data_IF_127413774608
#
_entry.id   IF_127413774608
#
_cell.length_a   1.000
_cell.length_b   1.000
_cell.length_c   1.000
_cell.angle_alpha   90.00
_cell.angle_beta   90.00
_cell.angle_gamma   90.00
#
_symmetry.space_group_name_H-M   'P 1'
#
loop_
_entity.id
_entity.type
_entity.pdbx_description
1 polymer ?
#
# COMPACT_ATOMS: atom_id res chain seq x y z
N UNK A 1 -76.78 19.05 42.42
CA UNK A 1 -77.27 20.01 42.24
C UNK A 1 -75.73 20.92 41.91
N UNK A 2 -75.82 22.11 41.84
CA UNK A 2 -74.62 22.84 41.24
C UNK A 2 -73.48 22.91 42.09
N UNK A 3 -72.31 23.72 41.88
CA UNK A 3 -71.29 24.52 42.10
C UNK A 3 -70.03 24.64 41.01
N UNK A 4 -70.01 25.57 40.24
CA UNK A 4 -69.14 26.60 39.36
C UNK A 4 -68.63 28.01 40.71
N UNK A 5 -67.62 28.64 40.04
CA UNK A 5 -66.96 28.83 39.21
C UNK A 5 -65.28 28.86 39.28
N UNK A 6 -65.12 29.49 37.94
CA UNK A 6 -63.78 30.09 37.61
C UNK A 6 -62.62 30.69 38.37
N UNK A 7 -61.33 30.53 37.10
CA UNK A 7 -60.37 31.89 37.35
C UNK A 7 -59.21 31.74 36.46
N UNK A 8 -58.95 32.14 35.07
CA UNK A 8 -57.61 32.57 34.64
C UNK A 8 -56.07 32.17 35.66
N UNK A 9 -55.37 32.36 34.81
CA UNK A 9 -53.85 32.16 34.06
C UNK A 9 -53.28 33.14 34.89
N UNK A 10 -51.95 33.80 34.86
CA UNK A 10 -50.60 32.54 34.13
C UNK A 10 -49.15 32.88 35.02
N UNK A 11 -48.52 31.66 34.40
CA UNK A 11 -46.77 31.70 34.64
C UNK A 11 -46.38 30.41 34.38
N UNK A 12 -44.97 30.55 33.30
CA UNK A 12 -44.03 31.71 33.71
C UNK A 12 -43.04 31.21 32.21
N UNK A 13 -42.13 32.13 31.92
CA UNK A 13 -41.29 31.74 30.94
C UNK A 13 -40.42 30.74 31.77
N UNK A 14 -39.94 29.62 31.00
CA UNK A 14 -38.99 29.10 30.97
C UNK A 14 -37.68 29.72 30.36
N UNK A 15 -36.75 30.13 30.90
CA UNK A 15 -35.57 30.48 30.64
C UNK A 15 -34.38 29.20 29.73
N UNK A 16 -33.67 29.68 28.99
CA UNK A 16 -32.94 28.74 27.87
C UNK A 16 -31.64 28.86 28.94
N UNK A 17 -31.40 26.96 28.82
CA UNK A 17 -30.54 26.83 29.20
C UNK A 17 -29.24 27.00 28.66
N UNK A 18 -28.42 27.50 28.92
CA UNK A 18 -26.85 27.65 27.97
C UNK A 18 -26.09 27.30 28.42
N UNK A 19 -26.18 26.17 27.58
CA UNK A 19 -25.16 25.44 27.15
C UNK A 19 -23.52 26.23 27.18
N UNK A 20 -22.61 26.24 28.65
CA UNK A 20 -21.38 26.62 28.44
C UNK A 20 -20.95 25.70 27.89
N UNK A 21 -20.23 26.07 26.37
CA UNK A 21 -19.39 25.63 25.49
C UNK A 21 -18.13 26.18 26.32
N UNK A 22 -17.18 25.01 26.31
CA UNK A 22 -15.97 25.52 26.67
C UNK A 22 -15.05 26.62 25.96
N UNK A 23 -14.30 27.46 27.20
CA UNK A 23 -13.52 28.37 26.83
C UNK A 23 -12.71 28.40 25.87
N UNK A 24 -12.32 29.19 24.81
CA UNK A 24 -11.13 28.26 23.87
C UNK A 24 -9.73 28.86 24.15
N UNK A 25 -9.41 29.03 25.38
CA UNK A 25 -8.33 28.61 26.25
C UNK A 25 -8.57 27.24 26.48
N UNK A 26 -9.13 26.64 27.14
CA UNK A 26 -9.61 24.75 27.20
C UNK A 26 -9.29 23.93 26.54
N UNK A 27 -9.60 24.84 25.21
CA UNK A 27 -9.68 24.06 24.25
C UNK A 27 -7.80 23.82 23.25
N UNK A 28 -7.46 25.31 23.35
CA UNK A 28 -5.92 25.13 23.21
C UNK A 28 -5.52 24.59 23.78
N UNK A 29 -5.17 24.17 24.83
CA UNK A 29 -4.57 23.58 26.12
C UNK A 29 -4.58 21.98 25.62
N UNK A 30 -5.53 21.41 25.66
CA UNK A 30 -6.23 20.32 25.13
C UNK A 30 -5.39 19.87 23.57
N UNK A 31 -5.72 20.80 22.69
CA UNK A 31 -4.95 20.36 21.46
C UNK A 31 -3.29 20.51 21.65
N UNK A 32 -3.14 21.06 22.51
CA UNK A 32 -1.34 21.28 22.85
C UNK A 32 -1.13 20.15 23.45
N UNK A 33 -2.00 19.58 24.28
CA UNK A 33 -1.83 18.42 25.21
C UNK A 33 -1.44 16.85 24.47
N UNK A 34 -2.55 17.17 23.05
CA UNK A 34 -2.76 15.96 22.43
C UNK A 34 -1.56 16.01 21.60
N UNK A 35 -1.27 17.27 21.08
CA UNK A 35 0.14 17.19 19.92
C UNK A 35 1.17 16.68 20.35
N UNK A 36 1.39 17.25 22.32
CA UNK A 36 2.66 16.95 22.90
C UNK A 36 2.81 15.64 22.80
N UNK A 37 1.53 14.36 23.04
CA UNK A 37 1.30 13.31 23.18
C UNK A 37 1.51 12.43 21.69
N UNK A 38 1.51 13.21 20.67
CA UNK A 38 1.17 12.69 19.64
C UNK A 38 3.21 12.40 18.82
N UNK A 39 3.97 13.95 19.34
CA UNK A 39 4.99 13.95 19.12
C UNK A 39 5.86 13.20 20.01
N UNK A 40 5.59 13.11 20.87
CA UNK A 40 6.29 11.96 22.25
C UNK A 40 6.03 10.31 21.46
N UNK A 41 4.93 10.09 21.32
CA UNK A 41 4.38 8.43 20.88
C UNK A 41 4.94 8.48 19.41
N UNK A 42 5.04 9.49 18.59
CA UNK A 42 5.89 9.26 16.95
C UNK A 42 6.95 9.18 17.52
N UNK A 43 7.98 10.01 18.06
CA UNK A 43 9.17 10.01 18.35
C UNK A 43 9.90 8.39 19.04
N UNK A 44 8.89 8.41 20.28
CA UNK A 44 9.45 6.85 20.46
C UNK A 44 9.10 5.41 19.63
N UNK A 45 7.85 5.52 18.85
CA UNK A 45 7.49 4.25 17.85
C UNK A 45 8.49 4.51 16.82
N UNK A 46 9.14 5.68 16.13
CA UNK A 46 10.32 6.07 15.49
C UNK A 46 12.04 5.51 15.97
N UNK A 47 12.11 5.56 17.01
CA UNK A 47 12.61 5.00 17.66
C UNK A 47 13.46 3.61 18.14
N UNK A 48 11.67 3.22 18.71
CA UNK A 48 11.77 1.59 18.59
C UNK A 48 11.58 0.68 17.30
N UNK A 49 11.21 1.48 16.40
CA UNK A 49 11.62 0.68 15.20
C UNK A 49 13.04 1.15 14.72
N UNK A 50 13.43 2.42 14.35
CA UNK A 50 15.06 2.17 14.64
C UNK A 50 16.27 1.61 15.33
N UNK A 51 15.85 0.71 16.41
CA UNK A 51 16.45 0.00 17.25
C UNK A 51 16.40 -1.11 16.65
N UNK A 52 15.21 -1.12 16.21
CA UNK A 52 14.61 -3.24 15.76
C UNK A 52 15.49 -3.20 14.28
N UNK A 53 15.06 -2.18 13.21
CA UNK A 53 16.31 -1.86 12.24
C UNK A 53 17.66 -2.36 12.45
N UNK A 54 18.01 -1.37 13.66
CA UNK A 54 19.54 -1.41 13.75
C UNK A 54 20.15 -2.56 14.22
N UNK A 55 19.15 -3.47 15.00
CA UNK A 55 19.37 -4.89 15.69
C UNK A 55 19.80 -5.83 14.55
N UNK A 56 18.60 -5.85 13.69
CA UNK A 56 18.10 -6.56 12.14
C UNK A 56 19.32 -6.38 11.47
N UNK A 57 19.88 -5.30 11.05
CA UNK A 57 21.03 -4.49 10.75
C UNK A 57 22.42 -5.32 11.18
N UNK A 58 22.41 -5.13 12.32
CA UNK A 58 23.70 -5.44 13.04
C UNK A 58 23.83 -7.46 13.00
N UNK A 59 22.29 -7.90 12.95
CA UNK A 59 22.67 -9.56 12.71
C UNK A 59 22.83 -10.00 11.42
N UNK A 60 22.67 -9.13 10.55
CA UNK A 60 23.05 -9.28 9.11
C UNK A 60 24.57 -8.91 8.68
N UNK A 61 24.86 -7.89 9.28
CA UNK A 61 26.32 -7.66 9.42
C UNK A 61 27.07 -8.59 10.15
N UNK A 62 26.62 -9.21 11.36
CA UNK A 62 27.23 -10.16 12.06
C UNK A 62 27.35 -11.59 11.26
N UNK A 63 26.21 -12.30 10.49
CA UNK A 63 26.26 -12.58 9.23
C UNK A 63 27.22 -12.32 8.43
N UNK A 64 27.29 -11.69 7.93
CA UNK A 64 28.33 -11.00 6.83
C UNK A 64 29.67 -11.55 7.32
N UNK A 65 29.76 -10.97 8.81
CA UNK A 65 31.45 -11.13 8.86
C UNK A 65 31.94 -12.80 8.73
N UNK A 66 30.95 -13.61 8.67
CA UNK A 66 31.74 -15.10 8.30
C UNK A 66 31.63 -15.69 6.77
N UNK A 67 31.62 -14.28 5.93
CA UNK A 67 31.83 -15.26 4.60
C UNK A 67 32.96 -14.13 3.49
N UNK A 68 33.68 -14.67 3.31
CA UNK A 68 35.28 -14.05 2.69
C UNK A 68 35.27 -13.08 1.58
N UNK A 69 36.44 -12.50 2.44
CA UNK A 69 37.09 -11.18 0.95
C UNK A 69 36.96 -11.47 -0.23
N UNK A 70 36.50 -10.52 -0.78
CA UNK A 70 36.12 -9.99 -2.22
C UNK A 70 36.41 -8.56 -2.82
N UNK A 71 37.25 -8.14 -3.22
CA UNK A 71 37.80 -6.55 -3.07
C UNK A 71 37.54 -6.15 -4.67
N UNK A 72 36.99 -5.12 -4.51
CA UNK A 72 37.31 -3.81 -5.59
C UNK A 72 36.34 -3.06 -5.81
N UNK A 73 36.32 -1.52 -5.98
CA UNK A 73 37.39 -0.45 -6.06
C UNK A 73 36.56 0.54 -6.35
N UNK A 74 36.79 1.58 -5.20
CA UNK A 74 36.05 2.64 -5.24
C UNK A 74 36.87 3.66 -6.59
N UNK A 75 36.19 4.27 -7.34
CA UNK A 75 36.54 5.91 -8.40
C UNK A 75 35.76 7.29 -8.07
N UNK A 76 36.16 7.61 -7.87
CA UNK A 76 35.45 9.09 -7.45
C UNK A 76 36.85 10.09 -7.99
N UNK A 77 36.01 11.31 -8.73
CA UNK A 77 36.17 12.59 -8.88
C UNK A 77 35.57 13.16 -10.49
N UNK A 78 35.93 14.78 -10.27
CA UNK A 78 34.74 15.78 -9.93
C UNK A 78 34.13 16.69 -11.37
N UNK A 79 32.65 17.10 -10.34
CA UNK A 79 32.02 18.51 -10.78
C UNK A 79 32.83 19.09 -12.30
N UNK A 80 31.87 19.97 -12.56
CA UNK A 80 30.93 21.09 -13.52
C UNK A 80 30.51 21.15 -15.03
N UNK A 81 29.44 21.65 -15.17
CA UNK A 81 29.28 23.15 -15.57
C UNK A 81 27.85 23.25 -15.61
N UNK A 82 27.02 24.74 -15.30
CA UNK A 82 26.38 25.17 -15.12
C UNK A 82 25.67 24.69 -17.09
N UNK A 83 24.62 24.49 -16.96
CA UNK A 83 23.64 24.48 -18.06
C UNK A 83 22.69 25.84 -18.45
N UNK A 84 22.84 26.68 -19.50
CA UNK A 84 22.07 27.88 -19.65
C UNK A 84 21.45 27.20 -20.68
N UNK A 85 19.94 27.27 -20.53
CA UNK A 85 18.55 27.35 -21.55
C UNK A 85 19.33 28.41 -22.83
N UNK A 86 19.66 28.24 -23.87
CA UNK A 86 19.50 29.24 -25.11
C UNK A 86 18.66 28.41 -25.85
N UNK A 87 17.48 28.74 -26.31
CA UNK A 87 16.39 28.14 -27.09
C UNK A 87 16.76 28.74 -28.47
N UNK A 88 17.23 27.89 -29.14
CA UNK A 88 17.45 28.13 -30.72
C UNK A 88 15.89 28.31 -31.27
N UNK A 89 15.31 29.09 -31.84
CA UNK A 89 14.16 28.89 -32.84
C UNK A 89 14.03 28.57 -33.92
N UNK A 90 15.09 27.56 -34.37
CA UNK A 90 15.37 27.11 -35.56
C UNK A 90 15.43 25.85 -35.46
N UNK A 91 15.35 24.83 -34.01
CA UNK A 91 15.06 23.26 -34.10
C UNK A 91 13.50 23.11 -34.75
N UNK A 92 13.69 22.16 -35.53
CA UNK A 92 12.59 21.30 -36.06
C UNK A 92 11.69 20.51 -35.22
N UNK A 93 10.11 20.79 -34.89
CA UNK A 93 9.32 20.28 -34.05
C UNK A 93 9.96 18.92 -33.59
N UNK A 94 10.40 18.13 -32.18
CA UNK A 94 11.23 17.29 -31.84
C UNK A 94 9.59 16.45 -32.15
N UNK A 95 9.86 15.88 -33.05
CA UNK A 95 8.59 14.76 -33.26
C UNK A 95 9.08 13.22 -32.68
N UNK A 96 7.84 12.54 -32.21
CA UNK A 96 7.56 11.73 -32.15
C UNK A 96 8.13 10.90 -30.52
N UNK A 97 7.30 10.84 -29.48
CA UNK A 97 7.56 9.57 -28.76
C UNK A 97 8.23 8.63 -29.49
N UNK A 98 8.95 7.68 -28.72
CA UNK A 98 9.90 6.06 -28.90
C UNK A 98 8.56 5.71 -29.23
N UNK A 99 9.06 4.29 -29.87
CA UNK A 99 7.98 3.45 -29.82
C UNK A 99 7.42 2.85 -28.50
N UNK A 100 6.24 2.68 -28.69
CA UNK A 100 5.80 2.38 -27.38
C UNK A 100 6.27 0.73 -26.62
N UNK A 101 6.71 1.19 -25.29
CA UNK A 101 7.10 -0.20 -24.55
C UNK A 101 6.01 -1.48 -25.04
N UNK A 102 7.08 -2.30 -25.44
CA UNK A 102 6.17 -3.29 -25.76
C UNK A 102 6.66 -4.62 -24.92
N UNK A 103 5.33 -5.05 -23.55
CA UNK A 103 5.41 -6.14 -22.89
C UNK A 103 5.26 -6.99 -23.65
N UNK A 104 5.73 -8.42 -22.93
CA UNK A 104 5.23 -9.45 -23.39
C UNK A 104 3.86 -10.31 -22.99
N UNK A 105 3.73 -10.80 -23.83
CA UNK A 105 2.62 -12.25 -23.16
C UNK A 105 2.90 -12.98 -21.46
N UNK A 106 1.78 -12.58 -20.97
CA UNK A 106 2.12 -13.63 -19.78
C UNK A 106 0.92 -14.72 -20.02
N UNK A 107 1.44 -15.39 -20.28
CA UNK A 107 1.31 -17.01 -20.30
C UNK A 107 0.19 -17.44 -18.98
N UNK A 108 -0.95 -17.67 -19.30
CA UNK A 108 -2.35 -18.17 -18.36
C UNK A 108 -1.59 -19.19 -17.58
N UNK A 109 -2.18 -19.24 -16.59
CA UNK A 109 -2.21 -20.17 -15.02
C UNK A 109 -3.47 -21.59 -15.61
N UNK A 110 -3.21 -22.48 -14.13
CA UNK A 110 -4.09 -22.93 -14.23
C UNK A 110 -5.52 -22.49 -14.11
N UNK A 111 -6.94 -23.16 -14.32
CA UNK A 111 -8.10 -22.54 -13.82
C UNK A 111 -8.50 -23.36 -13.02
N UNK A 112 -9.08 -22.73 -11.72
CA UNK A 112 -10.14 -23.38 -10.38
C UNK A 112 -11.08 -23.51 -10.59
N UNK A 113 -12.67 -24.16 -11.40
CA UNK A 113 -13.71 -24.15 -11.50
C UNK A 113 -14.28 -24.72 -10.16
N UNK A 114 -13.76 -25.19 -9.29
CA UNK A 114 -13.72 -25.55 -7.94
C UNK A 114 -13.45 -24.28 -6.78
N UNK A 115 -14.32 -24.50 -5.65
CA UNK A 115 -13.84 -24.14 -4.69
C UNK A 115 -12.48 -24.07 -4.41
N UNK A 116 -12.31 -22.61 -4.21
CA UNK A 116 -10.73 -22.62 -3.92
C UNK A 116 -9.99 -22.76 -2.68
N UNK A 117 -8.85 -23.93 -2.74
CA UNK A 117 -8.24 -24.74 -1.66
C UNK A 117 -7.46 -23.28 -0.76
N UNK A 118 -6.96 -23.81 0.18
CA UNK A 118 -5.79 -22.47 0.85
C UNK A 118 -4.42 -23.21 0.13
N UNK A 119 -3.94 -22.33 -0.58
CA UNK A 119 -2.41 -22.64 -1.25
C UNK A 119 -1.64 -22.85 0.23
N UNK A 120 -0.33 -23.58 0.12
CA UNK A 120 0.95 -23.40 0.84
C UNK A 120 1.77 -22.30 1.01
N UNK A 121 1.93 -21.09 1.45
CA UNK A 121 2.58 -19.99 1.37
C UNK A 121 4.13 -20.08 1.81
N UNK A 122 4.31 -21.39 1.42
CA UNK A 122 6.05 -21.80 1.26
C UNK A 122 6.73 -21.46 -0.56
N UNK A 123 5.75 -21.10 -1.33
CA UNK A 123 5.75 -21.24 -2.25
C UNK A 123 5.91 -22.79 -3.80
N UNK A 124 5.30 -23.81 -2.98
CA UNK A 124 5.10 -24.87 -3.92
C UNK A 124 4.34 -25.18 -4.16
N UNK A 125 2.78 -23.90 -4.02
CA UNK A 125 1.51 -23.81 -4.82
C UNK A 125 1.86 -24.17 -6.45
N UNK A 126 0.56 -24.40 -7.18
CA UNK A 126 0.92 -24.26 -8.53
C UNK A 126 0.47 -22.94 -8.97
N UNK A 127 0.68 -22.30 -10.50
CA UNK A 127 0.30 -21.17 -10.91
C UNK A 127 -0.90 -21.42 -11.42
N UNK A 128 -1.88 -20.34 -10.62
CA UNK A 128 -3.27 -20.01 -11.02
C UNK A 128 -3.65 -18.73 -11.53
N UNK A 129 -4.10 -18.65 -12.39
CA UNK A 129 -4.61 -17.51 -12.90
C UNK A 129 -6.16 -17.09 -13.12
N UNK A 130 -7.02 -18.16 -12.99
CA UNK A 130 -8.74 -17.65 -12.81
C UNK A 130 -9.23 -18.94 -11.97
N UNK A 131 -9.86 -18.04 -11.04
CA UNK A 131 -10.93 -18.67 -9.93
C UNK A 131 -12.35 -18.49 -9.98
N UNK A 132 -13.30 -19.49 -9.69
CA UNK A 132 -14.36 -19.89 -9.92
C UNK A 132 -15.50 -18.97 -8.52
N UNK A 133 -14.98 -18.48 -7.47
CA UNK A 133 -15.05 -17.78 -6.44
C UNK A 133 -13.91 -17.51 -5.54
N UNK A 134 -13.70 -15.87 -4.80
CA UNK A 134 -13.30 -15.93 -3.63
C UNK A 134 -12.52 -16.98 -2.39
N UNK A 135 -11.15 -16.72 -2.54
CA UNK A 135 -10.51 -17.88 -2.00
C UNK A 135 -11.76 -17.44 -0.14
N UNK A 136 -11.65 -19.00 0.24
CA UNK A 136 -11.51 -18.61 2.07
C UNK A 136 -10.63 -18.07 2.68
N UNK A 137 -11.08 -17.86 3.70
CA UNK A 137 -9.92 -17.32 4.56
C UNK A 137 -8.81 -18.09 5.16
N UNK A 138 -7.68 -17.78 4.46
CA UNK A 138 -6.16 -18.79 4.49
C UNK A 138 -5.02 -18.45 5.36
N UNK A 139 -5.36 -17.07 5.81
CA UNK A 139 -4.73 -16.46 6.32
C UNK A 139 -4.94 -16.47 8.33
N UNK A 140 -4.05 -16.51 9.41
CA UNK A 140 -4.01 -16.50 10.82
C UNK A 140 -4.64 -14.98 10.52
N UNK A 141 -5.33 -14.57 11.14
CA UNK A 141 -5.94 -13.00 11.29
C UNK A 141 -5.10 -12.24 12.32
N UNK A 142 -4.64 -13.04 12.93
CA UNK A 142 -3.78 -12.66 14.21
C UNK A 142 -2.30 -12.81 14.36
N UNK A 143 -2.22 -12.98 12.94
CA UNK A 143 -0.92 -13.31 12.47
C UNK A 143 -0.14 -11.92 11.79
N UNK A 144 0.99 -11.48 11.69
CA UNK A 144 1.46 -10.36 10.51
C UNK A 144 2.44 -10.99 9.23
N UNK A 145 2.18 -10.41 8.44
CA UNK A 145 2.53 -11.23 7.14
C UNK A 145 4.08 -9.96 6.46
N UNK A 146 4.90 -10.49 6.15
CA UNK A 146 5.87 -10.21 5.20
C UNK A 146 5.61 -10.69 4.19
N UNK A 147 5.82 -9.88 3.30
CA UNK A 147 5.49 -9.92 1.28
C UNK A 147 6.83 -9.25 1.10
N UNK A 148 7.36 -10.44 0.07
CA UNK A 148 8.91 -9.94 -1.15
C UNK A 148 8.34 -9.61 -2.09
N UNK A 149 8.11 -8.97 -2.47
CA UNK A 149 7.54 -8.69 -4.30
C UNK A 149 9.18 -8.54 -5.02
N UNK A 150 9.43 -9.46 -5.91
CA UNK A 150 10.69 -9.93 -6.36
C UNK A 150 10.28 -8.83 -7.79
N UNK A 151 11.05 -7.92 -8.14
CA UNK A 151 11.02 -7.18 -9.91
C UNK A 151 12.23 -7.25 -10.33
N UNK A 152 12.20 -6.90 -11.16
CA UNK A 152 13.52 -6.96 -12.35
C UNK A 152 13.95 -5.56 -12.32
N UNK A 153 14.12 -4.91 -11.15
CA UNK A 153 14.58 -3.89 -10.17
C UNK A 153 15.40 -3.82 -8.83
N UNK A 154 14.93 -5.18 -8.53
CA UNK A 154 15.09 -5.50 -6.68
C UNK A 154 13.90 -6.05 -6.49
N UNK A 155 14.44 -6.13 -4.76
CA UNK A 155 13.23 -6.60 -4.51
C UNK A 155 12.52 -5.14 -3.15
N UNK A 156 11.26 -5.50 -3.32
CA UNK A 156 10.44 -4.64 -2.22
C UNK A 156 9.88 -4.99 -1.24
N UNK A 157 10.12 -5.17 -0.38
CA UNK A 157 9.93 -5.63 0.88
C UNK A 157 8.26 -5.06 1.73
N UNK A 158 7.28 -5.80 2.05
CA UNK A 158 5.87 -4.83 2.85
C UNK A 158 5.54 -5.81 3.73
N UNK A 159 5.11 -5.29 4.74
CA UNK A 159 4.48 -5.21 6.42
C UNK A 159 2.89 -5.62 5.86
N UNK A 160 1.99 -6.56 6.20
CA UNK A 160 0.86 -6.47 5.89
C UNK A 160 0.10 -6.88 7.67
N UNK A 161 -1.00 -6.59 7.43
CA UNK A 161 -1.65 -6.58 9.15
C UNK A 161 -3.23 -6.40 8.70
N UNK A 162 -3.55 -8.23 8.92
CA UNK A 162 -5.04 -8.76 8.52
C UNK A 162 -6.22 -7.45 9.63
N UNK A 163 -5.81 -7.12 10.40
CA UNK A 163 -6.56 -6.32 11.40
C UNK A 163 -6.75 -5.12 11.12
N UNK A 164 -6.43 -4.71 9.45
CA UNK A 164 -6.39 -3.42 8.61
C UNK A 164 -7.36 -3.40 7.37
N UNK A 165 -7.82 -5.29 7.38
CA UNK A 165 -8.42 -5.34 5.91
C UNK A 165 -8.41 -6.66 5.52
N UNK A 166 -8.86 -7.70 6.86
CA UNK A 166 -8.71 -8.88 6.68
C UNK A 166 -8.99 -9.39 5.41
N UNK A 167 -10.12 -9.30 4.88
CA UNK A 167 -10.65 -9.75 3.20
C UNK A 167 -9.82 -9.87 2.06
N UNK A 168 -9.48 -8.57 2.21
CA UNK A 168 -8.42 -7.64 1.09
C UNK A 168 -6.88 -8.54 1.49
N UNK A 169 -6.45 -8.05 2.55
CA UNK A 169 -5.15 -8.73 2.87
C UNK A 169 -4.89 -10.68 2.57
N UNK A 170 -6.23 -11.50 2.93
CA UNK A 170 -6.24 -12.46 2.67
C UNK A 170 -6.20 -13.64 0.97
N UNK A 171 -7.30 -12.09 0.19
CA UNK A 171 -7.32 -12.45 -0.90
C UNK A 171 -5.70 -12.11 -1.73
N UNK A 172 -5.16 -10.81 -1.51
CA UNK A 172 -4.07 -10.30 -2.22
C UNK A 172 -2.93 -11.62 -1.88
N UNK A 173 -2.67 -11.72 -0.75
CA UNK A 173 -1.67 -13.27 -0.02
C UNK A 173 -2.18 -14.57 -0.64
N UNK A 174 -3.41 -15.25 -1.10
CA UNK A 174 -3.65 -16.08 -1.28
C UNK A 174 -3.13 -16.09 -3.36
N UNK A 175 -3.46 -14.71 -3.91
CA UNK A 175 -3.41 -14.82 -5.20
C UNK A 175 -1.50 -14.87 -5.66
N UNK A 176 -0.81 -14.09 -4.35
CA UNK A 176 0.19 -14.01 -4.47
C UNK A 176 1.20 -15.61 -4.20
N UNK A 177 0.51 -16.04 -3.59
CA UNK A 177 1.06 -17.45 -3.25
C UNK A 177 0.52 -18.42 -4.36
N UNK A 178 -0.67 -18.52 -4.98
CA UNK A 178 -0.84 -19.22 -6.45
C UNK A 178 -0.07 -18.93 -7.65
N UNK A 179 1.14 -17.54 -7.55
CA UNK A 179 2.18 -16.99 -8.38
C UNK A 179 1.17 -16.31 -9.68
N UNK A 180 -0.27 -15.97 -9.36
CA UNK A 180 -1.20 -14.88 -10.17
C UNK A 180 0.05 -13.57 -10.50
N UNK A 181 0.70 -13.01 -9.49
CA UNK A 181 1.22 -11.91 -10.66
C UNK A 181 2.83 -12.28 -11.28
N UNK A 182 3.01 -13.36 -11.09
CA UNK A 182 4.06 -13.80 -11.67
C UNK A 182 4.16 -13.23 -13.11
N UNK A 183 5.12 -12.43 -13.57
CA UNK A 183 5.31 -12.10 -15.27
C UNK A 183 4.69 -10.69 -15.21
N UNK A 184 3.88 -10.27 -14.42
CA UNK A 184 3.15 -8.98 -14.73
C UNK A 184 4.09 -8.11 -14.80
N UNK A 185 3.35 -6.92 -15.56
CA UNK A 185 4.11 -5.87 -15.80
C UNK A 185 3.52 -4.31 -14.62
N UNK A 186 4.43 -3.51 -14.37
CA UNK A 186 3.86 -2.71 -14.10
C UNK A 186 2.77 -1.59 -14.95
N UNK A 187 1.84 -1.58 -15.00
CA UNK A 187 1.01 -1.29 -16.15
C UNK A 187 0.82 0.20 -15.99
N UNK A 188 1.49 0.84 -14.49
CA UNK A 188 1.42 2.59 -14.66
C UNK A 188 2.62 2.49 -13.91
N UNK A 189 3.28 3.91 -14.01
CA UNK A 189 4.61 4.39 -13.50
C UNK A 189 4.16 5.80 -13.24
N UNK A 190 3.65 6.34 -12.20
CA UNK A 190 3.80 8.08 -11.98
C UNK A 190 4.39 8.33 -10.61
N UNK A 191 5.82 8.79 -11.09
CA UNK A 191 6.87 9.20 -10.10
C UNK A 191 6.07 9.93 -9.05
N UNK A 192 5.29 10.81 -9.18
CA UNK A 192 4.77 11.71 -8.12
C UNK A 192 3.68 11.24 -7.28
N UNK A 193 2.60 10.35 -8.17
CA UNK A 193 1.64 9.59 -7.27
C UNK A 193 1.85 8.08 -6.71
N UNK A 194 1.51 7.25 -8.01
CA UNK A 194 1.77 5.81 -7.85
C UNK A 194 2.70 4.62 -8.95
N UNK A 195 2.31 3.59 -8.76
CA UNK A 195 2.74 2.38 -9.45
C UNK A 195 1.83 1.72 -9.46
N UNK A 196 1.37 0.83 -10.85
CA UNK A 196 -0.09 -0.02 -10.37
C UNK A 196 0.63 -1.08 -11.44
N UNK A 197 -0.18 -2.03 -10.92
CA UNK A 197 -0.41 -3.42 -11.38
C UNK A 197 -1.99 -3.57 -11.47
N UNK A 198 -2.07 -3.59 -12.98
CA UNK A 198 -3.77 -3.86 -13.13
C UNK A 198 -2.98 -5.26 -14.11
N UNK A 199 -4.73 -6.41 -13.77
CA UNK A 199 -4.24 -7.41 -14.56
C UNK A 199 -5.07 -7.52 -15.83
N UNK A 200 -5.96 -6.48 -16.42
CA UNK A 200 -6.67 -6.12 -17.09
C UNK A 200 -5.94 -5.38 -18.59
N UNK A 201 -4.67 -5.50 -18.47
CA UNK A 201 -3.48 -4.63 -18.91
C UNK A 201 -4.18 -5.35 -20.43
N UNK A 202 -3.87 -4.31 -21.47
CA UNK A 202 -4.42 -4.71 -22.93
C UNK A 202 -3.15 -4.74 -23.85
N UNK A 203 -2.54 -6.40 -23.91
CA UNK A 203 -1.97 -6.66 -25.34
C UNK A 203 -0.24 -7.19 -24.49
N UNK A 204 0.06 -8.66 -24.65
CA UNK A 204 -1.03 -9.78 -25.20
C UNK A 204 -1.38 -10.00 -23.99
N UNK A 205 -2.45 -10.51 -24.77
CA UNK A 205 -3.82 -11.07 -23.75
C UNK A 205 -3.59 -12.29 -23.43
N UNK A 206 -3.57 -12.58 -21.50
CA UNK A 206 -3.23 -13.92 -21.26
C UNK A 206 -3.39 -14.16 -19.65
N UNK A 207 -3.18 -13.30 -18.60
CA UNK A 207 -3.91 -12.84 -17.24
C UNK A 207 -4.28 -11.57 -17.51
N UNK A 208 -6.12 -12.41 -17.09
CA UNK A 208 -6.87 -11.44 -16.92
C UNK A 208 -7.22 -11.68 -15.04
N UNK A 209 -8.44 -10.41 -15.01
CA UNK A 209 -9.11 -10.61 -13.84
C UNK A 209 -9.22 -12.26 -12.64
N UNK A 210 -9.36 -12.35 -11.91
CA UNK A 210 -9.10 -13.86 -11.62
C UNK A 210 -10.57 -14.33 -10.99
N UNK A 211 -11.67 -13.51 -11.47
CA UNK A 211 -13.11 -14.07 -11.98
C UNK A 211 -13.98 -13.85 -10.96
N UNK A 212 -13.79 -13.05 -10.14
CA UNK A 212 -14.28 -12.49 -8.93
C UNK A 212 -14.52 -11.06 -8.22
N UNK A 213 -15.22 -10.61 -7.40
CA UNK A 213 -15.30 -9.16 -7.07
C UNK A 213 -14.85 -9.00 -5.66
N UNK A 214 -14.04 -8.63 -4.67
CA UNK A 214 -13.49 -8.38 -3.60
C UNK A 214 -13.93 -7.50 -2.77
N UNK A 215 -14.64 -7.42 -1.50
CA UNK A 215 -14.47 -6.32 -1.26
C UNK A 215 -13.89 -5.22 -0.33
N UNK A 216 -14.41 -3.92 -0.90
CA UNK A 216 -13.18 -2.98 -0.57
C UNK A 216 -13.43 -2.04 0.74
N UNK A 217 -12.82 -2.69 1.86
CA UNK A 217 -13.31 -2.02 3.35
C UNK A 217 -11.70 -2.07 3.78
N UNK A 218 -11.78 -0.68 4.15
CA UNK A 218 -10.37 -0.52 4.72
C UNK A 218 -10.64 0.44 6.38
N UNK A 219 -9.34 -0.11 7.10
CA UNK A 219 -9.53 0.53 8.35
C UNK A 219 -8.30 1.81 8.20
N UNK A 220 -7.25 2.05 6.98
CA UNK A 220 -6.48 3.15 6.88
C UNK A 220 -6.77 4.08 6.15
N UNK A 221 -7.21 5.37 6.33
CA UNK A 221 -7.05 6.49 5.73
C UNK A 221 -5.86 7.44 5.09
N UNK A 222 -4.81 7.06 5.65
CA UNK A 222 -3.42 7.69 5.71
C UNK A 222 -2.61 6.93 4.54
N UNK A 223 -2.26 7.52 3.71
CA UNK A 223 -1.33 7.16 2.74
C UNK A 223 -0.38 7.84 2.37
N UNK A 224 0.78 7.11 2.53
CA UNK A 224 2.83 7.91 2.37
C UNK A 224 3.15 7.00 1.33
N UNK A 225 4.19 7.54 0.79
CA UNK A 225 5.18 7.18 -0.21
C UNK A 225 5.25 5.45 0.41
N UNK A 226 5.50 3.71 -0.22
CA UNK A 226 5.48 2.93 0.24
C UNK A 226 4.15 2.36 0.58
N UNK A 227 3.33 3.19 0.80
CA UNK A 227 1.69 2.48 0.99
C UNK A 227 1.48 1.56 -0.18
N UNK A 228 0.94 0.55 0.38
CA UNK A 228 0.25 -0.99 -0.67
C UNK A 228 -0.73 -0.79 -0.95
N UNK A 229 -1.95 -0.89 -1.81
CA UNK A 229 -3.56 -0.64 -1.93
C UNK A 229 -4.15 -1.66 -2.69
N UNK A 230 -5.21 -2.31 -2.60
CA UNK A 230 -5.85 -2.86 -3.98
C UNK A 230 -6.56 -1.43 -4.57
N UNK A 231 -6.46 -1.71 -5.68
CA UNK A 231 -6.86 -1.07 -7.20
C UNK A 231 -8.25 -0.80 -6.95
N UNK A 232 -9.09 0.37 -6.70
CA UNK A 232 -10.09 1.02 -6.88
C UNK A 232 -10.37 1.06 -8.38
N UNK A 233 -11.36 0.63 -8.71
CA UNK A 233 -11.95 0.53 -9.98
C UNK A 233 -13.58 -0.01 -10.09
N UNK A 234 -13.94 0.72 -11.18
CA UNK A 234 -15.55 0.61 -11.48
C UNK A 234 -15.77 -1.07 -12.40
N UNK A 235 -15.08 -1.82 -12.67
CA UNK A 235 -14.72 -3.15 -13.26
C UNK A 235 -14.87 -4.41 -12.01
N UNK A 236 -15.85 -4.38 -12.57
CA UNK A 236 -16.06 -6.09 -11.24
C UNK A 236 -15.20 -7.05 -11.22
N UNK A 237 -14.33 -7.00 -10.54
CA UNK A 237 -13.31 -8.42 -10.42
C UNK A 237 -11.88 -7.89 -10.80
N UNK A 238 -11.75 -6.51 -11.38
CA UNK A 238 -10.19 -6.08 -11.61
C UNK A 238 -9.71 -5.81 -10.15
N UNK A 239 -10.67 -4.88 -9.24
CA UNK A 239 -10.63 -4.75 -7.94
C UNK A 239 -9.53 -5.91 -7.10
N UNK A 240 -10.34 -7.43 -7.50
CA UNK A 240 -9.95 -7.88 -6.82
C UNK A 240 -8.39 -8.83 -6.90
N UNK A 241 -7.50 -7.89 -7.84
CA UNK A 241 -6.35 -8.27 -8.49
C UNK A 241 -5.29 -7.26 -8.70
N UNK A 242 -5.99 -5.91 -9.28
CA UNK A 242 -5.43 -4.75 -9.34
C UNK A 242 -4.79 -4.45 -8.11
N UNK A 243 -3.55 -3.78 -7.96
CA UNK A 243 -3.04 -2.84 -7.32
C UNK A 243 -1.87 -1.96 -7.43
N UNK A 244 -2.10 -1.02 -6.13
CA UNK A 244 -0.99 0.38 -6.53
C UNK A 244 -0.20 0.35 -4.85
N UNK A 245 1.23 1.27 -5.48
CA UNK A 245 1.74 1.53 -4.37
C UNK A 245 1.80 2.74 -4.65
N UNK A 246 1.99 3.42 -3.46
CA UNK A 246 2.29 5.54 -3.34
C UNK A 246 3.75 5.39 -3.75
N UNK A 247 4.47 6.19 -5.03
CA UNK A 247 5.34 6.37 -5.23
C UNK A 247 5.62 7.91 -4.55
N UNK A 248 5.13 9.02 -4.81
CA UNK A 248 5.44 10.19 -4.35
C UNK A 248 4.36 10.88 -3.09
N UNK A 249 4.29 12.22 -3.25
CA UNK A 249 3.57 12.81 -1.98
C UNK A 249 2.14 13.40 -2.80
N UNK A 250 2.37 13.07 -3.94
CA UNK A 250 0.54 13.53 -4.43
C UNK A 250 -0.68 11.96 -4.44
N UNK A 251 0.15 11.18 -3.86
CA UNK A 251 -0.73 9.91 -3.13
C UNK A 251 -1.36 10.63 -2.34
N UNK A 252 -1.63 11.18 -1.85
CA UNK A 252 -2.17 12.00 -0.55
C UNK A 252 -3.84 11.83 -1.45
N UNK A 253 -4.73 11.29 -0.89
CA UNK A 253 -5.98 11.21 -1.06
C UNK A 253 -6.46 10.12 -1.10
N UNK A 254 -6.02 8.67 -1.74
CA UNK A 254 -6.68 7.48 -1.89
C UNK A 254 -7.92 7.45 -1.28
N UNK A 255 -9.08 7.45 -1.34
CA UNK A 255 -10.44 7.44 -0.57
C UNK A 255 -11.21 5.85 -0.37
N UNK A 256 -11.91 5.78 0.11
CA UNK A 256 -12.49 4.28 0.50
C UNK A 256 -12.50 3.43 -0.36
N UNK A 257 -12.33 3.42 -1.76
CA UNK A 257 -12.03 2.26 -2.81
C UNK A 257 -10.60 1.92 -2.83
N UNK A 258 -10.29 2.12 -1.93
CA UNK A 258 -8.66 1.27 -2.63
C UNK A 258 -8.19 1.32 -1.33
N UNK A 259 -8.57 -0.17 -0.31
CA UNK A 259 -8.06 -0.19 0.78
C UNK A 259 -6.53 -0.46 0.48
N UNK A 260 -5.78 0.10 1.96
CA UNK A 260 -4.50 -0.13 1.93
C UNK A 260 -4.00 -1.34 2.88
N UNK A 261 -3.46 -2.34 2.18
CA UNK A 261 -3.12 -3.27 2.88
C UNK A 261 -1.74 -3.83 3.49
N UNK A 262 -0.51 -2.73 2.85
CA UNK A 262 0.28 -2.74 3.47
C UNK A 262 1.33 -1.63 3.46
N UNK A 263 2.37 -1.66 3.88
CA UNK A 263 3.86 -0.83 4.10
C UNK A 263 4.94 -1.27 3.96
N UNK A 264 5.41 -0.37 2.62
CA UNK A 264 7.14 -0.59 2.57
C UNK A 264 7.70 -0.87 3.91
N UNK A 265 8.80 -2.08 3.96
CA UNK A 265 9.79 -1.89 5.02
C UNK A 265 11.17 -1.76 4.64
N UNK A 266 10.93 -2.38 3.15
CA UNK A 266 12.66 -2.30 2.56
C UNK A 266 12.15 -2.50 0.96
N UNK A 267 13.28 -1.95 0.09
CA UNK A 267 13.69 -1.70 -1.16
C UNK A 267 13.11 -0.17 -1.76
N UNK A 268 14.05 0.89 -1.12
CA UNK A 268 13.90 2.23 -1.40
C UNK A 268 14.74 2.31 -2.48
N UNK A 269 15.64 1.82 -2.62
CA UNK A 269 16.66 1.28 -3.92
C UNK A 269 15.91 1.03 -5.43
N UNK A 270 15.41 -0.07 -5.43
CA UNK A 270 14.26 -0.43 -6.48
C UNK A 270 12.90 0.26 -5.96
N UNK A 271 12.77 0.93 -5.27
CA UNK A 271 11.63 2.10 -5.18
C UNK A 271 12.03 3.18 -6.64
N UNK A 272 13.07 3.89 -6.22
CA UNK A 272 13.63 4.79 -6.80
C UNK A 272 13.35 4.68 -8.43
N UNK A 273 14.65 2.73 -8.74
CA UNK A 273 14.49 2.65 -9.99
C UNK A 273 13.06 2.34 -10.70
N UNK A 274 12.31 2.24 -10.16
CA UNK A 274 10.83 1.74 -10.67
C UNK A 274 10.06 3.46 -10.96
N UNK A 275 10.79 4.08 -9.50
CA UNK A 275 10.60 5.76 -9.90
C UNK A 275 10.90 7.02 -11.64
N UNK A 276 12.07 6.23 -11.58
CA UNK A 276 12.89 6.66 -12.97
C UNK A 276 12.40 5.88 -14.12
N UNK A 277 11.57 4.88 -14.02
CA UNK A 277 10.87 3.93 -15.43
C UNK A 277 9.76 4.81 -15.20
N UNK A 278 9.37 5.63 -14.69
CA UNK A 278 7.91 6.09 -14.96
C UNK A 278 7.61 8.00 -15.66
N UNK A 279 6.60 7.89 -16.40
CA UNK A 279 6.15 9.38 -17.29
C UNK A 279 5.48 9.97 -15.93
N UNK A 280 5.70 11.37 -15.60
CA UNK A 280 4.81 11.80 -14.84
C UNK A 280 3.54 12.38 -15.44
N UNK A 281 2.37 12.39 -14.41
CA UNK A 281 1.02 12.07 -14.89
C UNK A 281 0.46 11.73 -15.79
N UNK A 282 0.88 11.17 -17.28
CA UNK A 282 0.67 9.71 -17.76
C UNK A 282 0.74 8.73 -17.07
N UNK A 283 1.59 8.50 -16.63
CA UNK A 283 1.69 7.16 -15.70
C UNK A 283 2.54 5.95 -16.82
N UNK A 284 2.81 6.54 -18.54
CA UNK A 284 3.24 5.51 -19.12
C UNK A 284 5.02 4.78 -18.65
N UNK A 285 4.71 3.61 -18.40
CA UNK A 285 6.38 3.30 -18.11
C UNK A 285 7.33 3.28 -19.36
N UNK A 286 8.68 3.89 -19.07
CA UNK A 286 9.37 4.10 -20.09
C UNK A 286 10.65 3.05 -20.47
N UNK A 287 10.00 1.78 -19.41
CA UNK A 287 10.57 0.71 -20.34
C UNK A 287 9.90 -0.57 -19.36
N UNK A 288 10.01 -1.41 -19.33
CA UNK A 288 8.82 -2.75 -19.00
C UNK A 288 9.54 -2.76 -17.20
N UNK A 289 8.71 -3.15 -16.62
CA UNK A 289 9.16 -3.18 -15.18
C UNK A 289 8.56 -4.52 -14.63
N UNK A 290 8.39 -5.93 -14.34
CA UNK A 290 7.68 -6.82 -14.49
C UNK A 290 7.90 -7.65 -12.58
N UNK A 291 7.07 -7.85 -12.44
CA UNK A 291 7.09 -8.88 -11.16
C UNK A 291 7.78 -10.76 -11.55
N UNK A 292 8.73 -10.46 -10.80
CA UNK A 292 9.17 -11.68 -10.97
C UNK A 292 8.69 -13.03 -10.07
N UNK A 293 8.64 -12.15 -9.05
CA UNK A 293 8.21 -13.88 -7.71
C UNK A 293 7.41 -12.49 -6.41
N UNK A 294 6.51 -13.35 -5.88
CA UNK A 294 6.01 -12.68 -4.84
C UNK A 294 6.11 -13.89 -3.45
N UNK A 295 6.90 -13.67 -2.50
CA UNK A 295 7.43 -14.81 -1.47
C UNK A 295 6.47 -14.39 -0.02
N UNK A 296 6.00 -15.08 0.38
CA UNK A 296 5.15 -14.59 1.87
C UNK A 296 5.97 -15.56 3.37
N UNK A 297 6.23 -14.61 4.37
CA UNK A 297 6.56 -15.05 5.72
C UNK A 297 5.91 -14.68 6.51
N UNK A 298 4.90 -15.62 7.45
CA UNK A 298 4.01 -15.45 8.47
C UNK A 298 5.19 -15.01 9.49
N UNK A 299 4.46 -13.64 10.21
CA UNK A 299 5.33 -13.30 11.62
C UNK A 299 4.83 -13.79 12.40
N UNK A 300 5.54 -13.49 13.81
CA UNK A 300 5.46 -13.90 15.00
C UNK A 300 3.57 -13.35 15.34
N UNK A 301 3.52 -14.43 16.22
CA UNK A 301 1.49 -14.26 16.78
C UNK A 301 1.59 -12.61 16.99
N UNK A 302 0.79 -11.36 16.84
CA UNK A 302 0.34 -10.54 17.24
C UNK A 302 -0.06 -10.87 18.83
N UNK A 303 0.97 -10.01 19.57
CA UNK A 303 0.71 -10.20 20.66
C UNK A 303 -0.31 -9.54 21.73
N UNK A 304 -1.24 -9.86 21.89
CA UNK A 304 -2.74 -9.52 22.17
C UNK A 304 -2.41 -8.71 23.61
N UNK A 305 -3.21 -7.10 23.49
CA UNK A 305 -2.82 -6.24 24.60
C UNK A 305 -3.29 -6.93 25.79
N UNK A 306 -2.79 -7.20 26.68
CA UNK A 306 -3.03 -7.35 28.16
C UNK A 306 -4.68 -7.19 28.55
N UNK A 307 -5.81 -7.93 28.64
CA UNK A 307 -6.79 -7.49 29.17
C UNK A 307 -6.70 -6.41 30.46
N UNK A 308 -7.13 -5.61 30.07
CA UNK A 308 -7.04 -4.49 31.48
C UNK A 308 -6.41 -3.28 31.24
N UNK A 309 -5.71 -2.95 30.10
CA UNK A 309 -5.51 -1.52 29.66
C UNK A 309 -6.91 -0.62 29.52
N UNK A 310 -8.21 0.01 30.25
CA UNK A 310 -8.65 1.18 29.93
C UNK A 310 -7.97 2.13 29.64
N UNK A 311 -8.70 2.59 28.52
CA UNK A 311 -8.34 4.49 28.24
C UNK A 311 -7.81 5.14 29.11
#
# INVERSE_FOLDING_TARGET
MARQPARHTPSGRGAPRTSMAPSASRRAEADEALARQQRTQRLVLVLAVAVLVAFVVGMVLAFRAQGGDGTASTGTAPVSTTASTVVDPNQPPVTAAGPPVQVDAVAPGEQLAAPTPCPAFDGSAPRVTSFAEPPPLCIDPNRNYTLTMRTSVGDLVFFLNPKQGEAAINNFLVLAAYHYYDGLPLTKIDPLVDMQVDPQFTNPTGVTSPGYPVPLNAAVTIVNPGSLALLGTNDPGREAAGFKVALGQDAVGWTEDSPIIGLLLDGLEPLQAIREAGTPKTGEPTRVVTIEAMTIEPGGEAKTPPAGATP
#
